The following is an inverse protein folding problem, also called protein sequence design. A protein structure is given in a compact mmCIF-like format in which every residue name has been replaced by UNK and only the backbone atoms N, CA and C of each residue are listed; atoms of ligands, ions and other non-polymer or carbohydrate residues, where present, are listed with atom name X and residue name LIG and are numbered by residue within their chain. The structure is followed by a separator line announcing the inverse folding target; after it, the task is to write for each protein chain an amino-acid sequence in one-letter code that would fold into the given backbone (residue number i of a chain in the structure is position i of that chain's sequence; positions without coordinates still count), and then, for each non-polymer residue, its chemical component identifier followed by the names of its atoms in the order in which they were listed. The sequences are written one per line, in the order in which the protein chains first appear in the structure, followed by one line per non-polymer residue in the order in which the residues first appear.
data_IF_389172059672
#
_entry.id   IF_389172059672
#
_cell.length_a   1.000
_cell.length_b   1.000
_cell.length_c   1.000
_cell.angle_alpha   90.00
_cell.angle_beta   90.00
_cell.angle_gamma   90.00
#
_symmetry.space_group_name_H-M   'P 1'
#
loop_
_entity.id
_entity.type
_entity.pdbx_description
1 polymer ?
#
# COMPACT_ATOMS: atom_id res chain seq x y z
N UNK A 1 -4.23 16.58 2.37
CA UNK A 1 -2.98 16.10 2.41
C UNK A 1 -2.57 16.65 3.82
N UNK A 2 -2.63 15.49 4.84
CA UNK A 2 -2.66 16.62 6.03
C UNK A 2 -0.98 16.80 6.68
N UNK A 3 0.17 16.26 6.24
CA UNK A 3 1.25 16.54 6.50
C UNK A 3 2.05 15.77 5.55
N UNK A 4 3.72 15.89 5.80
CA UNK A 4 4.73 15.02 5.09
C UNK A 4 5.58 15.19 6.28
N UNK A 5 6.55 14.13 6.51
CA UNK A 5 7.94 13.87 6.64
C UNK A 5 8.88 13.10 6.14
N UNK A 6 10.50 13.86 5.56
CA UNK A 6 11.29 13.11 4.51
C UNK A 6 12.61 13.26 5.31
N UNK A 7 13.28 11.99 5.51
CA UNK A 7 14.37 11.82 6.24
C UNK A 7 15.73 11.38 4.64
N UNK A 8 16.66 11.78 4.88
CA UNK A 8 17.98 11.67 4.22
C UNK A 8 18.58 11.06 5.34
N UNK A 9 19.41 9.63 4.27
CA UNK A 9 20.30 8.87 4.55
C UNK A 9 21.71 9.34 3.89
N UNK A 10 22.84 9.42 3.97
CA UNK A 10 24.21 9.70 3.06
C UNK A 10 24.77 8.20 3.81
N UNK A 11 25.05 7.47 2.94
CA UNK A 11 25.21 5.99 2.38
C UNK A 11 26.77 6.24 2.98
N UNK A 12 27.24 7.01 3.74
CA UNK A 12 28.99 7.16 4.28
C UNK A 12 28.98 7.78 5.60
N UNK A 13 27.82 7.87 6.01
CA UNK A 13 27.66 8.49 7.65
C UNK A 13 27.37 7.50 8.68
N UNK A 14 28.47 7.30 9.79
CA UNK A 14 28.90 5.73 10.52
C UNK A 14 27.44 5.91 11.49
N UNK A 15 27.00 7.32 11.71
CA UNK A 15 25.90 7.44 13.11
C UNK A 15 24.59 8.46 12.91
N UNK A 16 24.64 8.93 12.03
CA UNK A 16 23.81 10.04 11.93
C UNK A 16 23.04 10.04 10.67
N UNK A 17 21.30 10.59 11.06
CA UNK A 17 20.32 10.20 10.27
C UNK A 17 19.83 11.80 10.14
N UNK A 18 19.27 12.35 8.94
CA UNK A 18 18.70 13.57 8.88
C UNK A 18 16.93 13.41 8.55
N UNK A 19 16.33 14.07 9.74
CA UNK A 19 15.05 14.69 9.29
C UNK A 19 15.11 15.77 7.99
N UNK A 20 14.98 15.79 7.11
CA UNK A 20 14.99 17.06 5.92
C UNK A 20 13.44 17.93 5.81
N UNK A 21 12.66 17.40 5.87
CA UNK A 21 11.39 18.16 5.75
C UNK A 21 10.30 17.46 6.68
N UNK A 22 10.22 18.54 7.39
CA UNK A 22 8.95 17.90 8.23
C UNK A 22 7.74 19.19 8.57
N UNK A 23 6.38 18.83 7.93
CA UNK A 23 5.23 19.67 8.09
C UNK A 23 4.35 19.46 8.19
N UNK A 24 3.04 19.90 9.28
CA UNK A 24 1.67 19.34 9.07
C UNK A 24 0.89 20.65 8.97
N UNK A 25 0.30 20.17 8.43
CA UNK A 25 -0.83 21.62 7.24
C UNK A 25 -1.64 22.75 9.05
N UNK A 26 -1.49 23.70 8.32
CA UNK A 26 -1.84 24.85 9.05
C UNK A 26 -2.92 24.10 10.61
N UNK A 27 -3.53 24.10 9.59
CA UNK A 27 -5.61 23.92 9.98
C UNK A 27 -5.49 23.00 10.44
N UNK A 28 -4.32 21.61 10.64
CA UNK A 28 -4.25 21.04 11.51
C UNK A 28 -2.99 20.63 12.11
N UNK A 29 -2.82 21.65 12.68
CA UNK A 29 -1.85 22.07 13.94
C UNK A 29 -2.54 21.41 15.03
N UNK A 30 -1.24 21.42 16.04
CA UNK A 30 -2.19 21.58 17.66
C UNK A 30 -2.83 20.09 17.67
N UNK A 31 -3.34 19.65 17.43
CA UNK A 31 -4.45 17.98 17.09
C UNK A 31 -3.19 17.19 17.75
N UNK A 32 -1.89 17.22 17.86
CA UNK A 32 -1.08 16.22 18.08
C UNK A 32 -0.12 15.37 17.20
N UNK A 33 -0.73 15.94 15.60
CA UNK A 33 0.01 14.66 14.51
C UNK A 33 1.60 14.84 14.08
N UNK A 34 1.43 16.43 14.47
CA UNK A 34 3.19 16.57 14.27
C UNK A 34 3.98 15.49 15.49
N UNK A 35 3.61 15.26 16.49
CA UNK A 35 4.45 14.41 17.61
C UNK A 35 4.27 12.92 17.17
N UNK A 36 2.87 12.69 16.89
CA UNK A 36 2.45 11.18 16.24
C UNK A 36 3.56 10.95 15.11
N UNK A 37 3.53 11.76 13.67
CA UNK A 37 4.68 11.59 12.68
C UNK A 37 6.20 11.77 12.89
N UNK A 38 6.79 12.24 14.17
CA UNK A 38 7.97 12.25 14.15
C UNK A 38 8.52 10.95 15.29
N UNK A 39 7.66 10.92 16.09
CA UNK A 39 7.57 9.33 16.87
C UNK A 39 7.57 8.20 15.93
N UNK A 40 6.78 8.56 14.80
CA UNK A 40 7.17 7.38 14.11
C UNK A 40 8.11 7.37 13.04
N UNK A 41 8.82 8.47 12.55
CA UNK A 41 9.85 8.78 11.80
C UNK A 41 11.52 8.08 12.62
N UNK A 42 11.03 8.51 14.33
CA UNK A 42 12.00 7.69 14.86
C UNK A 42 12.08 5.95 14.98
N UNK A 43 10.96 5.28 15.29
CA UNK A 43 11.14 4.61 15.18
C UNK A 43 11.11 3.95 14.12
N UNK A 44 10.78 4.30 13.23
CA UNK A 44 10.78 3.43 11.63
C UNK A 44 12.67 3.90 11.50
N UNK A 45 13.08 4.80 11.62
CA UNK A 45 14.67 5.18 11.24
C UNK A 45 15.41 3.91 12.68
N UNK A 46 15.32 4.14 13.43
CA UNK A 46 15.21 3.23 14.63
C UNK A 46 15.82 1.88 14.10
N UNK A 47 14.05 0.97 13.46
CA UNK A 47 13.99 -0.63 13.27
C UNK A 47 14.58 -0.63 11.36
N UNK A 48 14.70 0.11 11.12
CA UNK A 48 15.71 -0.04 9.80
C UNK A 48 17.67 0.36 9.57
N UNK A 49 17.67 1.03 10.33
CA UNK A 49 18.77 1.16 10.86
C UNK A 49 19.42 0.92 12.39
N UNK A 50 19.62 -0.09 12.47
CA UNK A 50 19.77 -0.55 14.05
C UNK A 50 21.18 0.17 14.19
N UNK A 51 22.35 0.81 13.55
CA UNK A 51 23.34 1.55 13.91
C UNK A 51 23.36 2.69 13.98
N UNK A 52 21.98 3.39 13.75
CA UNK A 52 21.72 4.89 13.95
C UNK A 52 21.85 5.22 15.40
N UNK A 53 22.94 6.03 16.00
CA UNK A 53 22.88 6.47 17.24
C UNK A 53 22.88 8.00 17.34
N UNK A 54 22.30 8.47 16.23
CA UNK A 54 21.93 10.47 16.41
C UNK A 54 20.80 10.28 15.06
N UNK A 55 19.59 11.20 15.81
CA UNK A 55 19.16 11.89 14.84
C UNK A 55 19.00 13.38 14.87
N UNK A 56 19.03 14.08 13.57
CA UNK A 56 19.24 15.55 13.11
C UNK A 56 18.40 15.80 12.36
N UNK A 57 18.02 17.26 12.85
CA UNK A 57 16.83 18.15 12.55
C UNK A 57 17.24 19.53 12.29
N UNK A 58 16.55 20.15 11.78
CA UNK A 58 16.84 21.97 11.67
C UNK A 58 15.38 22.57 11.91
N UNK A 59 15.32 23.66 12.60
CA UNK A 59 14.15 24.02 13.31
C UNK A 59 14.32 25.78 13.13
N UNK A 60 13.80 26.46 12.34
CA UNK A 60 13.72 27.89 12.22
C UNK A 60 13.72 28.86 13.30
N UNK A 61 14.70 30.00 13.48
CA UNK A 61 14.81 30.42 15.47
C UNK A 61 13.56 30.74 15.37
N UNK A 62 12.62 31.46 14.84
CA UNK A 62 10.88 31.77 15.21
C UNK A 62 9.97 30.77 15.26
N UNK A 63 10.62 29.34 14.81
CA UNK A 63 9.14 28.45 15.20
C UNK A 63 9.40 27.57 16.40
N UNK A 64 8.93 28.37 17.75
CA UNK A 64 9.06 28.13 18.85
C UNK A 64 7.90 26.91 19.38
N UNK A 65 7.01 26.53 18.34
CA UNK A 65 6.33 25.29 18.44
C UNK A 65 7.01 24.16 17.91
N UNK A 66 7.57 24.03 16.61
CA UNK A 66 8.19 23.30 15.98
C UNK A 66 9.40 23.10 17.42
N UNK A 67 10.05 23.61 17.72
CA UNK A 67 11.66 23.37 18.76
C UNK A 67 10.46 23.06 19.96
N UNK A 68 10.14 23.49 20.83
CA UNK A 68 8.81 22.55 21.62
C UNK A 68 8.61 21.38 21.54
N UNK A 69 7.86 21.31 20.41
CA UNK A 69 7.67 19.78 20.25
C UNK A 69 9.17 19.00 20.14
N UNK A 70 9.98 19.05 19.32
CA UNK A 70 11.43 18.65 19.36
C UNK A 70 12.28 18.39 20.71
N UNK A 71 12.21 19.81 21.39
CA UNK A 71 12.68 19.46 23.13
C UNK A 71 11.60 18.57 23.56
N UNK A 72 10.17 18.57 23.38
CA UNK A 72 9.45 17.30 24.11
C UNK A 72 9.56 15.86 24.19
N UNK A 73 10.54 16.10 22.66
CA UNK A 73 11.16 14.32 22.26
C UNK A 73 12.57 14.17 22.31
N UNK A 74 13.17 14.98 23.05
CA UNK A 74 14.21 14.76 23.66
C UNK A 74 15.55 15.19 22.57
N UNK A 75 15.10 15.75 21.54
CA UNK A 75 15.71 16.78 20.55
C UNK A 75 16.60 17.91 21.62
N UNK A 76 17.74 17.97 21.39
CA UNK A 76 18.81 18.64 22.54
C UNK A 76 19.18 19.54 21.38
N UNK A 77 19.02 20.69 21.49
CA UNK A 77 20.05 22.06 20.58
C UNK A 77 21.70 21.66 20.98
N UNK A 78 22.00 21.47 19.44
CA UNK A 78 23.22 21.46 18.95
C UNK A 78 24.25 23.03 19.20
N UNK A 79 23.65 23.99 19.21
CA UNK A 79 24.52 25.29 18.79
C UNK A 79 24.81 25.59 17.62
N UNK A 80 25.23 24.60 16.51
CA UNK A 80 24.98 24.68 15.26
C UNK A 80 24.08 25.38 14.19
N UNK A 81 24.69 26.46 13.80
CA UNK A 81 22.89 27.16 12.58
C UNK A 81 23.76 26.83 11.25
N UNK A 82 22.76 26.88 10.41
CA UNK A 82 22.76 26.93 9.18
C UNK A 82 21.46 27.94 8.63
N UNK A 83 22.19 29.47 8.61
CA UNK A 83 21.07 30.47 8.47
C UNK A 83 20.63 30.32 9.72
N UNK A 84 19.37 31.04 9.43
CA UNK A 84 18.19 31.17 10.24
C UNK A 84 18.04 29.31 11.12
N UNK A 85 17.92 28.67 10.75
CA UNK A 85 17.98 27.56 11.10
C UNK A 85 18.88 26.84 12.18
N UNK A 86 18.30 26.76 13.49
CA UNK A 86 18.70 25.53 14.35
C UNK A 86 19.11 24.03 14.08
N UNK A 87 20.19 23.68 13.91
CA UNK A 87 20.42 22.10 14.12
C UNK A 87 19.92 21.50 15.43
N UNK A 88 19.69 20.50 15.63
CA UNK A 88 18.74 19.83 17.13
C UNK A 88 19.23 18.20 16.21
N UNK A 89 19.47 17.35 17.97
CA UNK A 89 19.99 16.11 17.48
C UNK A 89 19.13 15.46 18.84
N UNK A 90 19.31 14.36 18.37
CA UNK A 90 18.40 12.86 18.96
C UNK A 90 19.24 11.80 19.32
N UNK A 91 20.02 12.15 20.67
CA UNK A 91 20.76 10.42 20.91
C UNK A 91 19.76 9.52 21.35
N UNK A 92 19.64 8.23 20.33
CA UNK A 92 19.22 7.13 20.61
C UNK A 92 19.33 6.05 21.02
N UNK A 93 20.54 6.28 21.52
CA UNK A 93 20.61 5.01 22.50
C UNK A 93 20.68 5.25 24.02
N UNK A 94 20.24 6.84 24.14
CA UNK A 94 20.54 7.12 25.42
C UNK A 94 18.73 7.64 26.10
N UNK A 95 17.74 7.37 25.16
CA UNK A 95 16.30 7.08 25.85
C UNK A 95 15.61 5.80 25.66
N UNK A 96 16.70 4.47 26.18
CA UNK A 96 16.26 3.27 27.11
C UNK A 96 15.43 3.51 28.01
N UNK A 97 15.43 5.07 28.91
CA UNK A 97 14.96 5.11 30.38
C UNK A 97 13.98 6.23 30.33
N UNK A 98 13.44 6.44 29.22
CA UNK A 98 12.37 7.41 29.42
C UNK A 98 11.26 6.47 30.20
N UNK A 99 10.63 6.04 31.60
CA UNK A 99 10.18 5.75 32.32
C UNK A 99 8.67 6.01 31.26
N UNK A 100 8.05 4.89 31.47
CA UNK A 100 6.45 4.48 31.17
C UNK A 100 5.46 4.74 32.46
N UNK A 101 5.21 6.04 32.21
CA UNK A 101 4.15 6.71 33.18
C UNK A 101 3.23 7.31 32.26
N UNK A 102 2.43 6.75 31.91
CA UNK A 102 1.08 6.96 31.28
C UNK A 102 1.17 5.78 30.12
N UNK A 103 0.02 4.95 30.55
CA UNK A 103 -0.30 3.68 29.39
C UNK A 103 -0.94 3.83 28.19
N UNK A 104 0.41 4.17 27.10
CA UNK A 104 0.05 4.26 26.01
C UNK A 104 -0.35 2.31 25.64
N UNK A 105 -1.30 2.50 25.38
CA UNK A 105 -2.25 1.07 24.86
C UNK A 105 -1.64 0.58 24.06
N UNK A 106 -0.98 1.49 22.94
CA UNK A 106 -0.15 0.57 21.92
C UNK A 106 1.02 0.29 21.75
N UNK A 107 1.89 0.39 23.30
CA UNK A 107 2.85 0.10 23.54
C UNK A 107 2.76 -1.59 23.90
N UNK A 108 1.37 -2.18 23.57
CA UNK A 108 1.52 -3.47 24.40
C UNK A 108 0.88 -4.07 22.50
N UNK A 109 1.01 -3.47 21.74
CA UNK A 109 0.35 -4.30 20.68
C UNK A 109 1.54 -5.14 19.57
N UNK A 110 1.43 -6.29 19.79
CA UNK A 110 2.48 -7.11 18.58
C UNK A 110 2.15 -7.24 17.11
N UNK A 111 2.60 -6.71 16.13
CA UNK A 111 2.70 -6.92 14.94
C UNK A 111 3.27 -8.45 14.25
N UNK A 112 2.60 -9.74 14.41
CA UNK A 112 3.32 -10.69 13.88
C UNK A 112 2.74 -10.90 12.07
N UNK A 113 3.83 -11.94 11.60
CA UNK A 113 3.33 -12.77 10.11
C UNK A 113 1.83 -13.45 10.75
N UNK A 114 0.98 -12.88 10.17
CA UNK A 114 -0.06 -14.36 9.67
C UNK A 114 -0.13 -15.38 8.79
N UNK A 115 -0.99 -16.10 9.73
CA UNK A 115 -1.08 -17.87 8.54
C UNK A 115 -2.09 -17.63 7.94
N UNK A 116 -2.04 -18.44 6.71
CA UNK A 116 -3.53 -18.38 5.76
C UNK A 116 -4.67 -18.07 6.32
N UNK A 117 -5.43 -18.14 7.34
CA UNK A 117 -6.19 -17.92 7.84
C UNK A 117 -6.45 -16.68 8.92
N UNK A 118 -5.50 -16.41 9.56
CA UNK A 118 -5.23 -15.13 10.05
C UNK A 118 -5.59 -14.26 9.15
N UNK A 119 -4.32 -14.81 7.94
CA UNK A 119 -4.56 -13.70 6.83
C UNK A 119 -6.23 -13.40 6.12
N UNK A 120 -7.00 -14.13 6.26
CA UNK A 120 -7.97 -14.54 5.76
C UNK A 120 -8.69 -13.95 6.38
N UNK A 121 -9.31 -13.91 7.68
CA UNK A 121 -9.54 -13.24 9.03
C UNK A 121 -9.55 -11.47 8.67
N UNK A 122 -7.81 -11.33 8.66
CA UNK A 122 -7.91 -9.61 8.35
C UNK A 122 -9.02 -9.26 7.16
N UNK A 123 -8.94 -9.92 5.86
CA UNK A 123 -9.51 -9.75 4.18
C UNK A 123 -11.05 -9.59 5.00
N UNK A 124 -11.71 -10.89 5.74
CA UNK A 124 -12.65 -11.05 5.79
C UNK A 124 -13.62 -9.57 6.40
N UNK A 125 -12.39 -9.26 7.90
CA UNK A 125 -12.77 -8.11 8.45
C UNK A 125 -12.68 -6.63 7.93
N UNK A 126 -11.88 -6.43 7.00
CA UNK A 126 -11.95 -5.46 5.82
C UNK A 126 -13.39 -5.40 5.14
N UNK A 127 -13.81 -6.35 4.43
CA UNK A 127 -14.76 -6.47 3.37
C UNK A 127 -15.72 -6.18 3.94
N UNK A 128 -16.33 -6.61 5.65
CA UNK A 128 -17.20 -6.18 6.13
C UNK A 128 -17.42 -4.63 6.87
N UNK A 129 -16.11 -4.29 7.27
CA UNK A 129 -15.82 -3.19 6.85
C UNK A 129 -16.45 -2.19 6.17
N UNK A 130 -16.08 -2.08 4.64
CA UNK A 130 -16.18 -1.69 4.03
C UNK A 130 -17.63 -1.64 3.21
N UNK A 131 -18.25 -3.01 3.38
CA UNK A 131 -19.61 -3.23 3.11
C UNK A 131 -20.51 -2.14 4.41
N UNK A 132 -20.22 -1.36 4.92
CA UNK A 132 -20.73 -0.19 6.07
C UNK A 132 -21.18 0.83 5.16
N UNK A 133 -20.39 1.41 4.40
CA UNK A 133 -19.66 2.37 3.17
C UNK A 133 -20.43 2.32 2.18
N UNK A 134 -20.94 0.88 1.91
CA UNK A 134 -21.41 0.65 0.39
C UNK A 134 -23.04 0.24 0.35
N UNK A 135 -23.60 0.83 -0.79
CA UNK A 135 -25.00 1.31 -0.76
C UNK A 135 -25.51 -0.11 -0.56
N UNK A 136 -27.16 -0.34 -0.03
CA UNK A 136 -27.44 -1.91 0.79
C UNK A 136 -27.67 -2.56 -0.21
N UNK A 137 -27.50 -2.11 -1.88
CA UNK A 137 -28.01 -3.43 -2.56
C UNK A 137 -26.94 -3.71 -3.00
N UNK A 138 -25.66 -3.29 -2.74
CA UNK A 138 -24.14 -3.65 -3.33
C UNK A 138 -23.39 -4.20 -1.62
N UNK A 139 -24.04 -4.22 -0.81
CA UNK A 139 -22.98 -4.58 0.76
C UNK A 139 -22.69 -6.24 0.95
N UNK A 140 -23.64 -6.95 -0.05
CA UNK A 140 -23.32 -8.84 0.06
C UNK A 140 -22.36 -8.86 -1.18
N UNK A 141 -22.30 -7.67 -1.91
CA UNK A 141 -21.55 -8.68 -3.22
C UNK A 141 -20.09 -8.77 -2.74
N UNK A 142 -19.92 -10.17 -2.20
CA UNK A 142 -18.46 -10.08 -2.25
C UNK A 142 -18.59 -11.59 -2.49
N UNK A 143 -17.42 -12.37 -3.70
CA UNK A 143 -17.28 -13.54 -4.07
C UNK A 143 -15.95 -13.81 -4.46
N UNK A 144 -15.43 -15.08 -4.46
CA UNK A 144 -14.10 -15.45 -5.30
C UNK A 144 -14.78 -16.14 -6.44
N UNK A 145 -14.37 -15.92 -7.58
CA UNK A 145 -14.82 -16.99 -8.92
C UNK A 145 -13.53 -17.38 -9.38
N UNK A 146 -13.36 -18.51 -9.30
CA UNK A 146 -12.50 -19.30 -9.75
C UNK A 146 -12.68 -20.12 -10.63
N UNK A 147 -12.10 -20.21 -11.77
CA UNK A 147 -12.41 -21.52 -12.66
C UNK A 147 -11.28 -22.11 -13.30
N UNK A 148 -11.34 -22.94 -13.92
CA UNK A 148 -10.26 -23.76 -14.50
C UNK A 148 -10.72 -24.73 -15.64
N UNK A 149 -9.62 -25.10 -16.28
CA UNK A 149 -9.57 -26.02 -17.65
C UNK A 149 -9.06 -27.24 -17.25
N UNK A 150 -9.92 -28.62 -17.17
CA UNK A 150 -9.47 -29.84 -17.35
C UNK A 150 -8.70 -30.57 -19.00
N UNK A 151 -7.52 -31.50 -18.42
CA UNK A 151 -7.76 -32.09 -20.26
C UNK A 151 -8.45 -33.25 -20.12
N UNK A 152 -8.37 -34.26 -20.86
CA UNK A 152 -8.59 -35.67 -20.66
C UNK A 152 -8.18 -36.65 -19.73
N UNK A 153 -6.92 -36.24 -19.00
CA UNK A 153 -6.57 -37.20 -18.15
C UNK A 153 -6.56 -36.33 -16.87
N UNK A 154 -7.57 -35.07 -16.79
CA UNK A 154 -8.58 -34.64 -15.66
C UNK A 154 -7.15 -33.03 -14.96
N UNK A 155 -6.01 -33.34 -15.50
CA UNK A 155 -4.90 -32.61 -15.07
C UNK A 155 -5.48 -30.82 -15.60
N UNK A 156 -5.39 -30.09 -14.85
CA UNK A 156 -5.23 -28.58 -14.93
C UNK A 156 -4.46 -27.89 -15.93
N UNK A 157 -5.20 -27.35 -16.77
CA UNK A 157 -4.17 -26.53 -18.29
C UNK A 157 -4.36 -25.69 -18.29
N UNK A 158 -5.33 -24.93 -18.13
CA UNK A 158 -5.74 -23.32 -17.75
C UNK A 158 -6.30 -23.04 -16.40
N UNK A 159 -6.64 -21.68 -16.45
CA UNK A 159 -7.38 -21.32 -15.34
C UNK A 159 -7.51 -19.50 -15.00
N UNK A 160 -8.37 -19.33 -14.26
CA UNK A 160 -8.48 -17.93 -14.07
C UNK A 160 -9.62 -17.50 -12.47
N UNK A 161 -8.43 -17.04 -11.91
CA UNK A 161 -8.82 -16.62 -10.18
C UNK A 161 -8.99 -15.18 -10.61
N UNK A 162 -10.33 -14.79 -10.25
CA UNK A 162 -10.77 -13.87 -9.82
C UNK A 162 -12.00 -13.00 -8.65
N UNK A 163 -12.39 -11.96 -7.92
CA UNK A 163 -13.17 -11.62 -7.16
C UNK A 163 -14.02 -10.78 -7.50
N UNK A 164 -15.61 -10.84 -7.57
CA UNK A 164 -17.01 -10.26 -7.47
C UNK A 164 -16.65 -9.47 -6.37
N UNK A 165 -16.58 -8.03 -6.92
CA UNK A 165 -16.72 -6.71 -5.90
C UNK A 165 -17.78 -5.90 -5.93
N UNK A 166 -18.80 -5.57 -5.30
CA UNK A 166 -19.61 -4.58 -5.13
C UNK A 166 -20.62 -4.62 -6.85
N UNK A 167 -19.94 -3.55 -7.93
CA UNK A 167 -20.31 -3.65 -8.80
C UNK A 167 -19.29 -3.72 -9.95
N UNK A 168 -18.39 -4.60 -9.68
CA UNK A 168 -17.30 -5.21 -10.57
C UNK A 168 -16.57 -6.70 -10.34
N UNK A 169 -16.10 -7.19 -11.28
CA UNK A 169 -15.20 -8.09 -11.34
C UNK A 169 -13.50 -8.15 -11.34
N UNK A 170 -12.90 -8.13 -10.56
CA UNK A 170 -11.24 -7.80 -10.72
C UNK A 170 -10.45 -9.25 -10.94
N UNK A 171 -9.78 -9.59 -12.21
CA UNK A 171 -9.11 -10.62 -12.23
C UNK A 171 -7.66 -10.61 -11.83
N UNK A 172 -7.55 -11.56 -10.73
CA UNK A 172 -6.11 -11.66 -10.63
C UNK A 172 -5.27 -12.15 -11.45
N UNK A 173 -5.50 -13.58 -11.77
CA UNK A 173 -4.90 -14.77 -12.29
C UNK A 173 -5.65 -15.00 -13.60
N UNK A 174 -4.82 -14.99 -14.70
CA UNK A 174 -5.07 -16.07 -16.06
C UNK A 174 -4.01 -16.30 -16.22
N UNK A 175 -4.11 -18.01 -16.80
CA UNK A 175 -3.06 -18.68 -16.67
C UNK A 175 -3.45 -19.74 -18.08
N UNK A 176 -2.38 -20.21 -18.78
CA UNK A 176 -3.07 -21.34 -20.06
C UNK A 176 -1.74 -22.10 -19.77
N UNK A 177 -1.22 -23.48 -19.92
CA UNK A 177 -0.49 -24.06 -20.00
C UNK A 177 0.43 -23.74 -20.84
N UNK A 178 1.28 -23.42 -21.72
CA UNK A 178 2.10 -23.73 -22.99
C UNK A 178 1.63 -24.33 -24.10
N UNK A 179 1.09 -25.88 -24.23
CA UNK A 179 0.87 -26.47 -25.24
C UNK A 179 -0.38 -26.88 -25.25
N UNK A 180 -1.12 -25.91 -24.90
CA UNK A 180 -2.49 -25.38 -25.05
C UNK A 180 -3.15 -23.57 -25.49
N UNK A 181 -1.98 -23.50 -25.48
CA UNK A 181 -1.84 -21.76 -25.57
C UNK A 181 -2.43 -21.45 -27.61
N UNK A 182 -2.96 -20.69 -28.09
CA UNK A 182 -2.99 -20.25 -29.43
C UNK A 182 -4.40 -21.44 -29.39
N UNK A 183 -5.05 -22.01 -28.68
CA UNK A 183 -6.15 -22.96 -28.79
C UNK A 183 -7.12 -22.08 -28.40
N UNK A 184 -7.48 -20.74 -27.78
CA UNK A 184 -8.91 -19.86 -27.72
C UNK A 184 -9.30 -20.18 -25.99
N UNK A 185 -8.21 -21.07 -24.96
CA UNK A 185 -8.65 -21.37 -23.57
C UNK A 185 -8.50 -20.50 -22.72
N UNK A 186 -7.45 -19.18 -22.98
CA UNK A 186 -7.94 -18.26 -22.14
C UNK A 186 -9.01 -16.86 -22.48
N UNK A 187 -9.36 -16.96 -23.47
CA UNK A 187 -10.07 -16.09 -24.49
C UNK A 187 -11.55 -17.13 -24.07
N UNK A 188 -12.22 -18.16 -23.47
CA UNK A 188 -13.04 -18.88 -23.17
C UNK A 188 -13.29 -18.66 -21.53
N UNK A 189 -12.43 -18.65 -21.04
CA UNK A 189 -12.65 -18.55 -19.28
C UNK A 189 -12.06 -16.79 -19.18
N UNK A 190 -11.63 -15.76 -20.17
CA UNK A 190 -12.25 -14.57 -19.79
C UNK A 190 -14.04 -14.12 -20.19
N UNK A 191 -14.14 -15.05 -21.58
CA UNK A 191 -15.43 -14.55 -22.00
C UNK A 191 -16.57 -15.26 -20.63
N UNK A 192 -16.04 -16.43 -19.86
CA UNK A 192 -17.09 -17.23 -18.84
C UNK A 192 -17.11 -16.16 -17.96
N UNK A 193 -15.77 -15.07 -17.15
CA UNK A 193 -15.99 -14.06 -16.41
C UNK A 193 -17.04 -12.97 -16.45
N UNK A 194 -16.57 -12.77 -17.77
CA UNK A 194 -17.67 -11.62 -18.85
C UNK A 194 -19.10 -11.90 -18.31
N UNK A 195 -19.39 -13.49 -18.98
CA UNK A 195 -20.76 -13.74 -18.53
C UNK A 195 -21.20 -13.61 -17.26
N UNK A 196 -20.54 -14.47 -16.04
CA UNK A 196 -20.91 -13.70 -14.94
C UNK A 196 -21.13 -12.88 -14.50
N UNK A 197 -20.08 -11.69 -14.99
CA UNK A 197 -20.04 -10.38 -14.22
C UNK A 197 -21.71 -9.41 -15.09
N UNK A 198 -21.96 -9.80 -16.02
CA UNK A 198 -23.25 -9.58 -16.31
C UNK A 198 -24.16 -9.69 -15.82
N UNK A 199 -24.41 -11.38 -15.87
CA UNK A 199 -25.54 -11.33 -14.40
C UNK A 199 -25.81 -11.16 -13.55
N UNK A 200 -23.77 -10.59 -12.70
CA UNK A 200 -24.13 -10.18 -11.62
C UNK A 200 -24.06 -8.02 -11.53
N UNK A 201 -24.73 -8.14 -12.57
CA UNK A 201 -25.13 -6.94 -12.59
C UNK A 201 -24.18 -5.84 -12.89
N UNK A 202 -22.44 -6.30 -13.17
CA UNK A 202 -21.13 -5.48 -12.93
C UNK A 202 -21.58 -4.70 -13.98
N UNK A 203 -21.05 -3.42 -13.61
CA UNK A 203 -20.66 -2.16 -14.62
C UNK A 203 -19.51 -2.42 -15.54
N UNK A 204 -18.06 -2.82 -14.66
CA UNK A 204 -16.69 -2.86 -15.46
C UNK A 204 -16.09 -4.49 -14.89
N UNK A 205 -14.82 -5.24 -15.46
CA UNK A 205 -14.21 -5.72 -14.83
C UNK A 205 -12.83 -5.70 -15.30
N UNK A 206 -11.72 -5.51 -14.23
CA UNK A 206 -10.36 -4.45 -13.82
C UNK A 206 -9.28 -5.91 -13.89
N UNK A 207 -7.76 -5.83 -14.40
CA UNK A 207 -7.40 -6.56 -13.99
C UNK A 207 -6.09 -6.04 -13.88
N UNK A 208 -4.96 -6.42 -14.05
CA UNK A 208 -3.47 -6.11 -14.38
C UNK A 208 -2.40 -6.87 -15.08
N UNK A 209 -1.48 -6.23 -15.61
CA UNK A 209 -0.43 -7.45 -16.51
C UNK A 209 0.83 -6.78 -17.30
N UNK A 210 1.79 -7.72 -17.07
CA UNK A 210 2.83 -7.00 -17.45
C UNK A 210 3.08 -7.28 -18.85
N UNK A 211 4.17 -6.33 -19.28
CA UNK A 211 4.59 -6.57 -20.53
C UNK A 211 4.83 -7.65 -21.52
N UNK A 212 5.24 -8.36 -20.82
CA UNK A 212 6.01 -9.70 -21.06
C UNK A 212 4.92 -10.60 -21.08
N UNK A 213 3.39 -10.41 -20.28
CA UNK A 213 2.77 -11.27 -20.82
C UNK A 213 1.76 -11.40 -21.98
N UNK A 214 0.78 -10.85 -21.95
CA UNK A 214 -0.60 -10.49 -22.83
C UNK A 214 -1.12 -9.44 -22.84
N UNK A 215 -0.64 -8.05 -22.83
CA UNK A 215 -1.21 -7.07 -22.90
C UNK A 215 -2.40 -6.75 -24.03
N UNK A 216 -1.80 -6.84 -25.63
CA UNK A 216 -2.69 -7.38 -26.08
C UNK A 216 -3.82 -8.54 -26.81
N UNK A 217 -3.80 -9.38 -25.71
CA UNK A 217 -4.28 -10.30 -25.84
C UNK A 217 -5.86 -9.50 -25.22
N UNK A 218 -5.58 -9.02 -23.97
CA UNK A 218 -6.64 -8.19 -23.26
C UNK A 218 -7.31 -7.18 -23.99
N UNK A 219 -6.22 -6.28 -24.73
CA UNK A 219 -7.15 -4.92 -25.42
C UNK A 219 -8.02 -6.01 -26.43
N UNK A 220 -7.77 -7.20 -27.66
CA UNK A 220 -8.47 -7.74 -28.68
C UNK A 220 -9.70 -7.98 -27.74
N UNK A 221 -9.97 -8.34 -26.01
CA UNK A 221 -11.17 -8.63 -25.47
C UNK A 221 -11.89 -7.18 -25.40
N UNK A 222 -11.69 -6.65 -25.73
CA UNK A 222 -12.09 -4.97 -25.32
C UNK A 222 -12.19 -4.34 -24.03
N UNK A 223 -10.40 -4.61 -23.24
CA UNK A 223 -9.92 -3.56 -22.12
C UNK A 223 -9.33 -2.70 -22.84
N UNK A 224 -9.27 -1.57 -22.15
CA UNK A 224 -8.62 -0.10 -22.42
C UNK A 224 -7.44 0.21 -21.09
N UNK A 225 -6.54 0.92 -21.62
CA UNK A 225 -5.71 0.83 -20.29
C UNK A 225 -5.83 2.18 -20.03
N UNK A 226 -5.98 2.37 -18.36
CA UNK A 226 -6.60 2.85 -17.41
C UNK A 226 -5.17 3.85 -16.73
N UNK A 227 -4.05 2.63 -16.50
CA UNK A 227 -3.16 2.98 -16.06
C UNK A 227 -1.74 2.20 -16.11
N UNK A 228 -0.71 2.61 -16.47
CA UNK A 228 1.04 2.48 -16.50
C UNK A 228 1.73 2.47 -16.04
N UNK A 229 2.72 1.69 -14.93
CA UNK A 229 4.14 1.78 -14.15
C UNK A 229 4.96 1.10 -15.50
N UNK A 230 5.77 1.89 -15.39
CA UNK A 230 6.92 1.52 -16.04
C UNK A 230 8.16 1.31 -15.62
N UNK A 231 8.93 0.73 -15.88
CA UNK A 231 10.27 0.26 -15.06
C UNK A 231 9.70 -1.17 -13.81
N UNK A 232 8.75 -1.79 -13.86
CA UNK A 232 7.64 -2.69 -12.92
C UNK A 232 7.22 -4.23 -13.76
N UNK A 233 8.67 -5.30 -13.26
CA UNK A 233 9.35 -5.23 -12.63
C UNK A 233 10.25 -4.39 -14.13
N UNK A 234 11.49 -4.12 -13.46
CA UNK A 234 12.78 -3.46 -13.98
C UNK A 234 12.83 -4.03 -15.55
N UNK A 235 12.42 -2.84 -16.70
CA UNK A 235 12.90 -3.17 -17.88
C UNK A 235 11.53 -3.47 -18.50
N UNK A 236 10.60 -3.55 -17.84
CA UNK A 236 9.30 -4.11 -18.45
C UNK A 236 8.28 -2.71 -17.83
N UNK A 237 6.84 -3.07 -18.24
CA UNK A 237 5.73 -2.18 -18.02
C UNK A 237 4.63 -2.75 -17.30
N UNK A 238 4.00 -2.12 -16.11
CA UNK A 238 2.72 -2.95 -15.34
C UNK A 238 1.84 -2.44 -16.06
N UNK A 239 1.10 -2.83 -16.28
CA UNK A 239 -0.60 -2.20 -17.34
C UNK A 239 -1.90 -2.12 -16.43
N UNK A 240 -2.47 -1.40 -15.73
CA UNK A 240 -3.87 -1.46 -15.32
C UNK A 240 -4.90 -1.11 -16.54
N UNK A 241 -5.58 -2.34 -16.68
CA UNK A 241 -7.01 -2.53 -17.44
C UNK A 241 -8.43 -2.58 -17.21
N UNK A 242 -9.39 -1.84 -18.13
CA UNK A 242 -10.07 -2.21 -17.38
C UNK A 242 -11.24 -2.36 -19.02
N UNK A 243 -12.56 -2.94 -18.47
CA UNK A 243 -13.56 -3.20 -19.51
C UNK A 243 -14.78 -2.74 -18.99
N UNK A 244 -15.75 -1.56 -19.96
CA UNK A 244 -16.82 -1.41 -19.04
C UNK A 244 -17.81 -2.60 -19.88
N UNK A 245 -18.50 -3.08 -18.75
CA UNK A 245 -20.10 -3.62 -19.62
C UNK A 245 -21.24 -2.99 -19.84
N UNK A 246 -20.99 -3.22 -21.30
CA UNK A 246 -22.77 -2.52 -21.69
C UNK A 246 -24.14 -3.82 -21.39
N UNK A 247 -24.46 -3.25 -20.57
CA UNK A 247 -26.12 -4.03 -20.56
C UNK A 247 -27.09 -4.05 -21.49
N UNK A 248 -27.12 -5.51 -22.25
CA UNK A 248 -28.54 -5.29 -23.13
C UNK A 248 -29.42 -4.92 -22.10
N UNK A 249 -30.49 -3.83 -23.09
CA UNK A 249 -31.67 -3.56 -22.42
C UNK A 249 -32.70 -4.16 -22.58
#
# INVERSE_FOLDING_TARGET
MVGFIMHAYEVNTADGYWINGFLIDASEQGKGYGRAALLQMITWIQGQFPQCKEIRLTVHKDNQIAKTLYSNLGFVETGIWFGDEEVMKLNVQLNLQVKRKGSDQLSQININQSSPEEAHSVRTNLIKFNAQHIAEDLQQNYEEINLHIKDENGDIVGGINSVFCWNWIEVDILWVDDRFRGRGYGSRLLQEIERIAKEKQCTFIKLNTFSFQAPEFYRKHGFQEIARIDDAPRGHQHYYLLKRLVMES
#
